data_IF_463945358699
#
_entry.id   IF_463945358699
#
_cell.length_a   1.000
_cell.length_b   1.000
_cell.length_c   1.000
_cell.angle_alpha   90.00
_cell.angle_beta   90.00
_cell.angle_gamma   90.00
#
_symmetry.space_group_name_H-M   'P 1'
#
loop_
_entity.id
_entity.type
_entity.pdbx_description
1 polymer ?
#
# COMPACT_ATOMS: atom_id res chain seq x y z
N UNK A 1 -44.08 -88.22 -14.60
CA UNK A 1 -44.53 -87.27 -15.50
C UNK A 1 -44.39 -85.65 -14.90
N UNK A 2 -44.28 -84.85 -15.52
CA UNK A 2 -44.30 -83.32 -15.12
C UNK A 2 -45.99 -83.31 -15.48
N UNK A 3 -46.39 -82.57 -14.75
CA UNK A 3 -46.98 -80.65 -14.99
C UNK A 3 -46.15 -79.93 -13.64
N UNK A 4 -46.27 -78.33 -13.92
CA UNK A 4 -45.48 -77.64 -13.42
C UNK A 4 -46.81 -76.36 -12.50
N UNK A 5 -46.22 -75.81 -11.22
CA UNK A 5 -46.32 -74.55 -10.54
C UNK A 5 -45.54 -73.43 -10.67
N UNK A 6 -46.04 -72.59 -10.94
CA UNK A 6 -44.88 -71.06 -10.39
C UNK A 6 -45.33 -70.65 -9.04
N UNK A 7 -44.94 -70.21 -8.41
CA UNK A 7 -45.13 -69.21 -7.41
C UNK A 7 -44.25 -68.50 -7.18
N UNK A 8 -44.09 -67.34 -7.57
CA UNK A 8 -43.04 -65.83 -7.21
C UNK A 8 -42.90 -65.69 -5.52
N UNK A 9 -41.59 -65.46 -5.06
CA UNK A 9 -41.66 -64.51 -3.87
C UNK A 9 -40.34 -63.50 -4.46
N UNK A 10 -40.74 -62.84 -3.74
CA UNK A 10 -39.87 -61.24 -4.01
C UNK A 10 -38.79 -61.00 -2.79
N UNK A 11 -37.80 -61.21 -3.26
CA UNK A 11 -36.55 -60.57 -2.10
C UNK A 11 -36.14 -58.84 -1.80
N UNK A 12 -37.07 -58.95 -1.38
CA UNK A 12 -36.55 -57.06 -1.52
C UNK A 12 -34.88 -56.94 -0.45
N UNK A 13 -34.34 -56.28 -1.21
CA UNK A 13 -33.31 -55.91 -1.33
C UNK A 13 -32.96 -54.63 -0.74
N UNK A 14 -32.87 -54.57 0.45
CA UNK A 14 -32.45 -52.81 1.27
C UNK A 14 -30.93 -52.77 0.68
N UNK A 15 -30.93 -51.53 0.06
CA UNK A 15 -29.91 -50.94 -0.22
C UNK A 15 -29.39 -50.22 0.38
N UNK A 16 -28.12 -50.31 1.40
CA UNK A 16 -28.01 -49.47 2.53
C UNK A 16 -27.14 -48.43 1.88
N UNK A 17 -27.32 -47.09 1.33
CA UNK A 17 -26.54 -45.80 1.43
C UNK A 17 -25.99 -45.38 1.86
N UNK A 18 -24.46 -45.81 1.72
CA UNK A 18 -23.39 -45.10 3.00
C UNK A 18 -22.92 -44.45 2.51
N UNK A 19 -23.72 -42.96 2.50
CA UNK A 19 -23.51 -41.49 2.07
C UNK A 19 -22.21 -41.12 2.51
N UNK A 20 -21.04 -41.00 1.96
CA UNK A 20 -20.17 -40.32 2.81
C UNK A 20 -20.50 -38.66 3.14
N UNK A 21 -20.64 -38.11 4.09
CA UNK A 21 -20.68 -36.60 3.73
C UNK A 21 -19.27 -36.11 3.03
N UNK A 22 -19.28 -35.60 2.08
CA UNK A 22 -18.46 -34.42 1.15
C UNK A 22 -17.95 -33.35 2.01
N UNK A 23 -16.83 -33.37 3.09
CA UNK A 23 -16.39 -32.33 3.45
C UNK A 23 -16.39 -31.26 2.38
N UNK A 24 -17.16 -30.60 1.95
CA UNK A 24 -16.55 -28.80 1.44
C UNK A 24 -15.72 -28.08 2.58
N UNK A 25 -14.71 -28.48 2.06
CA UNK A 25 -13.53 -27.25 2.87
C UNK A 25 -13.28 -25.95 1.44
N UNK A 26 -14.44 -25.37 1.85
CA UNK A 26 -14.84 -23.55 2.00
C UNK A 26 -13.33 -23.17 2.11
N UNK A 27 -12.79 -22.97 0.88
CA UNK A 27 -11.10 -21.87 0.57
C UNK A 27 -12.05 -20.68 1.15
N UNK A 28 -12.09 -19.97 2.37
CA UNK A 28 -12.33 -18.52 3.06
C UNK A 28 -11.15 -17.76 1.60
N UNK A 29 -11.57 -17.38 0.42
CA UNK A 29 -10.71 -16.89 0.41
C UNK A 29 -10.90 -15.45 0.58
N UNK A 30 -9.57 -15.03 2.08
CA UNK A 30 -9.97 -13.54 2.80
C UNK A 30 -10.08 -13.03 2.19
N UNK A 31 -10.89 -11.42 1.66
CA UNK A 31 -11.05 -10.18 1.16
C UNK A 31 -9.35 -9.54 1.32
N UNK A 32 -9.40 -9.15 0.32
CA UNK A 32 -8.33 -7.88 0.52
C UNK A 32 -7.68 -7.07 1.83
N UNK A 33 -6.41 -7.71 2.50
CA UNK A 33 -6.04 -7.13 3.58
C UNK A 33 -5.92 -5.80 4.00
N UNK A 34 -6.02 -5.69 5.39
CA UNK A 34 -6.02 -3.84 5.57
C UNK A 34 -4.85 -3.69 5.80
N UNK A 35 -4.66 -1.83 5.44
CA UNK A 35 -3.04 -1.46 5.26
C UNK A 35 -2.51 -1.57 6.19
N UNK A 36 -3.14 -2.30 7.31
CA UNK A 36 -2.33 -2.02 8.92
C UNK A 36 -1.84 -3.51 8.69
N UNK A 37 -2.79 -4.64 8.09
CA UNK A 37 -2.06 -5.98 7.94
C UNK A 37 -1.10 -6.15 7.07
N UNK A 38 -1.22 -5.35 5.32
CA UNK A 38 -0.13 -5.30 4.82
C UNK A 38 1.24 -4.76 5.33
N UNK A 39 0.92 -3.49 6.28
CA UNK A 39 2.28 -3.00 6.79
C UNK A 39 2.91 -3.82 7.85
N UNK A 40 2.23 -5.18 8.23
CA UNK A 40 3.04 -5.80 9.11
C UNK A 40 3.81 -6.72 8.66
N UNK A 41 3.01 -7.57 7.64
CA UNK A 41 4.41 -8.09 6.57
C UNK A 41 5.20 -7.70 5.72
N UNK A 42 4.97 -6.41 5.76
CA UNK A 42 6.05 -5.71 4.96
C UNK A 42 6.72 -5.08 5.47
N UNK A 43 6.99 -4.74 7.23
CA UNK A 43 7.90 -4.92 8.15
C UNK A 43 8.65 -5.48 8.45
N UNK A 44 7.99 -6.71 8.77
CA UNK A 44 8.51 -8.30 8.95
C UNK A 44 9.55 -8.55 8.22
N UNK A 45 9.53 -7.86 6.54
CA UNK A 45 10.31 -8.45 5.72
C UNK A 45 11.08 -7.79 4.67
N UNK A 46 10.97 -6.18 5.02
CA UNK A 46 11.58 -5.39 4.48
C UNK A 46 12.81 -5.16 5.32
N UNK A 47 14.07 -4.57 4.23
CA UNK A 47 15.08 -4.79 4.80
C UNK A 47 15.81 -3.42 4.85
N UNK A 48 17.04 -2.26 5.38
CA UNK A 48 17.64 -1.55 5.37
C UNK A 48 19.07 -1.84 4.74
N UNK A 49 19.38 -1.39 3.33
CA UNK A 49 20.96 -1.56 2.83
C UNK A 49 21.53 -0.12 3.78
N UNK A 50 22.40 -0.16 4.54
CA UNK A 50 23.20 0.78 5.26
C UNK A 50 24.17 0.51 4.37
N UNK A 51 24.93 1.99 3.96
CA UNK A 51 26.17 2.28 3.06
C UNK A 51 26.11 3.68 2.88
N UNK A 52 26.89 4.33 2.45
CA UNK A 52 26.70 6.44 1.94
C UNK A 52 26.15 6.72 1.30
N UNK A 53 25.12 5.43 0.56
CA UNK A 53 23.96 5.76 0.10
C UNK A 53 22.85 5.13 0.31
N UNK A 54 22.51 5.26 1.39
CA UNK A 54 21.23 3.77 1.99
C UNK A 54 20.16 3.20 0.85
N UNK A 55 19.63 2.69 1.47
CA UNK A 55 18.59 2.02 0.43
C UNK A 55 17.46 0.72 1.16
N UNK A 56 16.59 0.15 0.11
CA UNK A 56 16.01 -0.96 0.76
C UNK A 56 15.84 -1.98 0.21
N UNK A 57 15.54 -3.07 0.45
CA UNK A 57 15.43 -4.75 0.24
C UNK A 57 14.26 -5.31 0.30
N UNK A 58 14.07 -6.60 -0.14
CA UNK A 58 13.17 -7.37 0.49
C UNK A 58 13.45 -8.74 0.58
N UNK A 59 13.76 -9.64 2.22
CA UNK A 59 13.49 -10.90 1.63
C UNK A 59 12.99 -11.61 1.29
N UNK A 60 13.75 -12.51 -0.18
CA UNK A 60 12.89 -13.20 -1.11
C UNK A 60 13.20 -14.79 -1.00
N UNK A 61 13.92 -14.79 -0.12
CA UNK A 61 14.47 -16.39 -0.04
C UNK A 61 15.25 -17.07 0.96
N UNK A 62 15.21 -17.84 1.87
CA UNK A 62 16.22 -18.65 2.36
C UNK A 62 16.43 -19.86 2.23
N UNK A 63 18.09 -20.01 2.53
CA UNK A 63 18.64 -21.49 2.53
C UNK A 63 19.58 -21.43 3.63
N UNK A 64 19.00 -22.49 4.70
CA UNK A 64 19.70 -22.91 5.66
C UNK A 64 19.47 -21.36 6.48
N UNK A 65 20.72 -20.99 6.89
CA UNK A 65 20.45 -20.03 7.59
C UNK A 65 21.39 -18.48 6.82
N UNK A 66 21.11 -18.54 5.20
CA UNK A 66 21.62 -17.70 4.25
C UNK A 66 20.15 -17.18 4.13
N UNK A 67 20.00 -15.82 4.00
CA UNK A 67 18.59 -15.36 3.17
C UNK A 67 19.03 -14.76 2.58
N UNK A 68 18.49 -14.37 1.38
CA UNK A 68 18.50 -13.57 0.21
C UNK A 68 17.45 -12.48 0.08
N UNK A 69 18.34 -10.88 0.30
CA UNK A 69 17.60 -9.83 0.08
C UNK A 69 17.48 -9.20 -1.62
N UNK A 70 16.51 -8.85 -1.97
CA UNK A 70 16.38 -8.20 -3.53
C UNK A 70 15.79 -6.79 -3.14
N UNK A 71 16.91 -6.12 -3.79
CA UNK A 71 16.86 -4.69 -4.11
C UNK A 71 17.21 -4.41 -5.46
N UNK A 72 17.15 -2.79 -5.99
CA UNK A 72 17.74 -2.09 -6.65
C UNK A 72 18.69 -2.01 -7.56
N UNK A 73 19.75 -2.41 -8.62
CA UNK A 73 20.71 -2.44 -8.51
C UNK A 73 21.78 -1.21 -8.27
N UNK A 74 21.26 -0.31 -8.70
CA UNK A 74 21.76 1.11 -8.17
C UNK A 74 21.62 1.50 -6.74
N UNK A 75 20.87 0.96 -5.97
CA UNK A 75 21.48 0.90 -4.69
C UNK A 75 22.96 0.40 -4.27
N UNK A 76 23.26 -0.96 -4.87
CA UNK A 76 24.59 -0.92 -4.69
C UNK A 76 25.24 -1.22 -5.88
N UNK A 77 25.45 -0.38 -6.00
CA UNK A 77 26.07 0.04 -8.04
C UNK A 77 27.64 0.71 -7.61
N UNK A 78 28.26 0.98 -6.58
CA UNK A 78 29.45 1.53 -5.73
C UNK A 78 29.96 0.44 -5.11
N UNK A 79 30.86 0.09 -5.05
CA UNK A 79 32.14 -0.60 -3.91
C UNK A 79 31.74 0.30 -2.93
N UNK A 80 31.14 -0.65 -1.68
CA UNK A 80 30.94 0.56 -0.26
C UNK A 80 31.17 -0.76 0.62
N UNK A 81 31.42 -0.27 2.25
CA UNK A 81 31.29 -0.81 3.16
C UNK A 81 29.59 -1.30 3.65
N UNK A 82 28.56 -1.55 2.97
CA UNK A 82 27.47 -1.90 3.38
C UNK A 82 27.21 -2.87 4.32
N UNK A 83 25.74 -2.49 4.77
CA UNK A 83 25.33 -3.22 6.00
C UNK A 83 24.12 -3.55 5.97
N UNK A 84 23.76 -4.88 6.39
CA UNK A 84 22.15 -5.50 6.22
C UNK A 84 21.53 -4.88 7.68
N UNK A 85 20.43 -3.92 7.92
CA UNK A 85 19.73 -3.76 9.05
C UNK A 85 18.53 -4.07 9.03
N UNK A 86 18.47 -5.76 9.66
CA UNK A 86 16.99 -6.29 9.86
C UNK A 86 15.98 -5.66 10.62
N UNK A 87 14.63 -6.05 10.70
CA UNK A 87 13.07 -5.03 11.42
C UNK A 87 13.59 -5.31 12.46
N UNK A 88 14.26 -6.30 13.24
CA UNK A 88 14.50 -5.91 14.84
C UNK A 88 15.97 -5.32 15.28
N UNK A 89 16.18 -4.75 14.37
CA UNK A 89 17.51 -3.77 14.41
C UNK A 89 19.09 -4.20 14.47
N UNK A 90 18.82 -5.70 13.67
CA UNK A 90 20.06 -5.89 13.75
C UNK A 90 21.26 -5.77 12.70
N UNK A 91 21.88 -5.53 12.73
CA UNK A 91 23.12 -5.51 12.05
C UNK A 91 24.21 -6.47 11.36
N UNK A 92 24.09 -6.74 10.46
CA UNK A 92 25.13 -7.63 9.50
C UNK A 92 25.72 -7.15 8.51
N UNK A 93 27.09 -7.69 8.81
CA UNK A 93 28.41 -6.70 7.58
C UNK A 93 28.41 -8.07 6.15
N UNK A 94 28.15 -6.87 5.02
CA UNK A 94 27.70 -7.59 3.50
C UNK A 94 29.39 -7.68 3.09
N UNK A 95 29.41 -8.28 2.53
CA UNK A 95 30.57 -8.77 1.62
C UNK A 95 29.77 -8.53 0.25
N UNK A 96 30.67 -7.67 -0.71
CA UNK A 96 30.46 -6.81 -1.51
C UNK A 96 30.76 -7.57 -2.89
N UNK A 97 31.45 -8.49 -2.76
CA UNK A 97 31.87 -9.59 -3.54
C UNK A 97 30.85 -10.60 -3.57
N UNK A 98 29.95 -10.89 -2.79
CA UNK A 98 28.94 -11.82 -2.90
C UNK A 98 27.34 -11.11 -3.37
N UNK A 99 27.05 -10.10 -3.97
CA UNK A 99 26.82 -9.09 -4.42
C UNK A 99 26.03 -9.81 -5.69
N UNK A 100 25.37 -10.01 -6.19
CA UNK A 100 24.44 -10.84 -7.38
C UNK A 100 23.70 -9.46 -8.18
N UNK A 101 24.45 -9.20 -8.99
CA UNK A 101 23.59 -7.72 -10.11
C UNK A 101 23.39 -8.48 -11.15
N UNK A 102 21.98 -8.27 -11.36
CA UNK A 102 20.85 -9.15 -12.74
C UNK A 102 21.41 -8.19 -13.68
N UNK A 103 21.73 -8.49 -15.06
CA UNK A 103 21.95 -8.04 -16.25
C UNK A 103 21.05 -7.20 -16.76
N UNK A 104 20.99 -6.41 -17.59
CA UNK A 104 20.41 -5.83 -18.28
C UNK A 104 18.64 -4.78 -17.58
N UNK A 105 18.67 -5.25 -16.28
CA UNK A 105 17.61 -4.93 -15.08
C UNK A 105 18.13 -4.25 -13.70
N UNK A 106 17.60 -3.24 -13.26
CA UNK A 106 18.12 -2.40 -12.40
C UNK A 106 17.65 -3.61 -10.80
N UNK A 107 18.44 -4.28 -10.33
CA UNK A 107 17.92 -5.21 -9.62
C UNK A 107 19.10 -6.19 -9.51
N UNK A 108 19.53 -6.39 -7.86
CA UNK A 108 20.54 -6.55 -7.22
C UNK A 108 20.03 -8.20 -6.32
N UNK A 109 20.09 -9.14 -6.31
CA UNK A 109 20.13 -10.10 -5.16
C UNK A 109 21.72 -9.96 -3.94
N UNK A 110 21.05 -9.58 -2.79
CA UNK A 110 21.72 -9.31 -1.72
C UNK A 110 22.00 -10.71 -0.44
N UNK A 111 23.21 -11.91 -0.25
CA UNK A 111 23.01 -12.59 0.71
C UNK A 111 23.31 -12.02 1.69
N UNK A 112 22.98 -12.55 2.76
CA UNK A 112 23.01 -12.09 4.51
C UNK A 112 23.22 -13.57 4.96
N UNK A 113 23.87 -14.22 6.74
CA UNK A 113 24.35 -15.21 6.88
C UNK A 113 23.40 -14.80 8.29
N UNK A 114 22.20 -15.44 8.82
CA UNK A 114 21.92 -15.19 10.48
C UNK A 114 21.35 -16.44 11.05
N UNK A 115 21.82 -16.71 12.19
CA UNK A 115 21.17 -17.62 12.87
C UNK A 115 19.61 -17.27 13.76
N UNK A 116 19.49 -16.06 13.41
CA UNK A 116 17.76 -15.72 13.70
C UNK A 116 16.81 -15.82 12.57
N UNK A 117 15.65 -16.26 13.38
CA UNK A 117 14.50 -16.37 12.00
C UNK A 117 13.99 -15.01 11.52
N UNK A 118 14.17 -14.74 9.85
CA UNK A 118 13.35 -13.88 9.36
C UNK A 118 12.44 -14.00 8.29
N UNK A 119 11.55 -12.98 8.37
CA UNK A 119 10.30 -13.24 7.65
C UNK A 119 10.63 -13.21 5.93
N UNK A 120 10.43 -14.24 5.45
CA UNK A 120 10.45 -14.43 3.65
C UNK A 120 8.96 -13.73 3.49
N UNK A 121 9.39 -12.85 2.41
CA UNK A 121 8.05 -12.03 1.55
C UNK A 121 7.22 -13.46 0.71
N UNK A 122 6.38 -13.58 0.76
CA UNK A 122 5.63 -14.01 -0.34
C UNK A 122 5.50 -13.06 -1.46
N UNK A 123 5.62 -13.67 -3.23
CA UNK A 123 6.14 -12.82 -3.68
C UNK A 123 4.41 -13.61 -4.51
N UNK A 124 3.69 -12.11 -5.40
CA UNK A 124 2.91 -12.30 -6.25
C UNK A 124 2.87 -12.53 -7.38
N UNK A 125 1.68 -12.71 -8.86
CA UNK A 125 1.65 -12.30 -10.17
C UNK A 125 1.85 -10.75 -10.01
N UNK A 126 3.03 -10.28 -11.12
CA UNK A 126 2.95 -9.04 -11.52
C UNK A 126 1.91 -8.96 -12.55
N UNK A 127 1.62 -10.01 -14.09
CA UNK A 127 1.10 -10.17 -14.79
C UNK A 127 -0.64 -10.07 -14.42
N UNK A 128 -0.95 -10.15 -13.30
CA UNK A 128 -2.51 -10.52 -12.99
C UNK A 128 -2.43 -9.06 -12.37
N UNK A 129 -1.87 -7.91 -12.43
CA UNK A 129 -2.00 -6.20 -11.85
C UNK A 129 -2.60 -5.52 -13.17
N UNK A 130 -3.55 -4.66 -12.29
CA UNK A 130 -4.21 -3.87 -13.09
C UNK A 130 -4.43 -2.40 -12.77
N UNK A 131 -4.29 -1.44 -13.58
CA UNK A 131 -4.82 -0.05 -13.24
C UNK A 131 -5.74 0.01 -12.07
N UNK A 132 -5.33 0.75 -11.56
CA UNK A 132 -6.47 1.21 -10.15
C UNK A 132 -6.11 0.76 -9.05
N UNK A 133 -5.45 -0.81 -8.98
CA UNK A 133 -5.12 -1.31 -8.06
C UNK A 133 -4.46 -0.77 -6.84
N UNK A 134 -5.00 -1.39 -5.97
CA UNK A 134 -3.94 -0.39 -4.63
C UNK A 134 -2.71 -0.83 -4.36
N UNK A 135 -1.99 -0.25 -4.02
CA UNK A 135 -0.42 -0.82 -4.05
C UNK A 135 0.15 -0.09 -2.17
N UNK A 136 0.97 -0.94 -1.49
CA UNK A 136 1.78 -0.21 -0.75
C UNK A 136 3.41 -0.46 -0.84
N UNK A 137 4.12 0.68 -1.02
CA UNK A 137 5.46 0.76 -0.91
C UNK A 137 5.98 0.68 0.41
N UNK A 138 6.90 -0.16 0.36
CA UNK A 138 7.76 -0.01 2.25
C UNK A 138 9.12 0.51 1.32
N UNK A 139 9.89 0.41 3.25
CA UNK A 139 10.99 1.44 2.71
C UNK A 139 11.64 1.92 4.14
N UNK A 140 12.88 2.25 3.96
CA UNK A 140 13.21 3.19 5.02
C UNK A 140 13.84 4.25 4.20
N UNK A 141 13.05 5.55 4.21
CA UNK A 141 13.98 6.63 3.66
C UNK A 141 15.09 7.46 4.75
N UNK A 142 16.47 7.60 3.46
CA UNK A 142 17.28 8.29 3.52
C UNK A 142 16.66 8.92 5.08
N UNK A 143 17.49 9.08 6.52
CA UNK A 143 17.79 10.07 7.49
C UNK A 143 17.88 11.58 7.21
N UNK A 144 16.95 12.44 7.41
CA UNK A 144 16.93 13.70 7.83
C UNK A 144 17.25 14.23 9.28
N UNK A 145 17.32 15.66 9.07
CA UNK A 145 17.96 16.04 10.66
C UNK A 145 16.60 15.87 11.77
N UNK A 146 15.24 15.61 11.48
CA UNK A 146 14.27 15.27 12.07
C UNK A 146 13.88 13.94 12.11
N UNK A 147 14.26 13.09 11.19
CA UNK A 147 13.61 11.78 11.49
C UNK A 147 14.65 10.72 10.89
N UNK A 148 15.25 10.13 11.91
CA UNK A 148 16.48 8.86 11.50
C UNK A 148 15.86 7.82 10.18
N UNK A 149 16.31 7.30 9.94
CA UNK A 149 16.11 5.73 9.59
C UNK A 149 15.02 4.94 10.42
N UNK A 150 13.97 6.01 9.97
CA UNK A 150 12.88 4.79 10.26
C UNK A 150 11.85 4.04 9.05
N UNK A 151 11.61 2.77 9.32
CA UNK A 151 10.71 2.34 7.69
C UNK A 151 9.69 2.87 8.00
N UNK A 152 9.30 3.10 6.39
CA UNK A 152 7.94 3.92 6.01
C UNK A 152 7.47 2.82 4.96
N UNK A 153 5.78 3.13 5.41
CA UNK A 153 5.06 2.71 4.45
C UNK A 153 4.16 3.46 3.98
N UNK A 154 3.86 3.59 2.45
CA UNK A 154 3.19 4.70 2.06
C UNK A 154 2.43 3.92 0.90
N UNK A 155 0.59 3.97 0.87
CA UNK A 155 0.01 3.75 -0.15
C UNK A 155 -0.85 4.49 -1.10
N UNK A 156 -0.69 3.58 -2.15
CA UNK A 156 -1.17 4.58 -3.34
C UNK A 156 -1.57 3.22 -4.70
N UNK A 157 -2.01 3.74 -5.80
CA UNK A 157 -2.57 3.33 -6.58
C UNK A 157 -1.74 2.45 -7.87
N UNK A 158 -1.86 1.87 -8.72
CA UNK A 158 -0.98 1.64 -9.91
C UNK A 158 -1.82 2.65 -11.04
N UNK A 159 -1.08 3.42 -11.53
CA UNK A 159 -1.28 4.43 -12.76
C UNK A 159 -1.17 4.36 -13.82
N UNK A 160 -0.14 2.99 -14.45
CA UNK A 160 -0.10 2.88 -15.66
C UNK A 160 0.85 1.35 -15.57
N UNK A 161 0.70 0.29 -16.57
CA UNK A 161 1.28 -0.76 -16.84
C UNK A 161 2.18 -0.58 -18.54
N UNK A 162 3.09 -0.31 -18.65
CA UNK A 162 3.75 -0.31 -19.60
C UNK A 162 4.52 -2.21 -20.41
N UNK A 163 3.56 -2.48 -21.21
CA UNK A 163 3.71 -3.87 -22.36
C UNK A 163 5.27 -3.82 -22.68
N UNK A 164 6.04 -2.86 -22.41
CA UNK A 164 7.34 -3.44 -22.46
C UNK A 164 7.79 -2.48 -21.93
N UNK A 165 9.03 -3.07 -21.20
CA UNK A 165 9.79 -2.33 -20.15
C UNK A 165 10.82 -1.24 -20.43
N UNK A 166 10.79 -0.43 -19.93
CA UNK A 166 11.34 0.81 -19.98
C UNK A 166 12.97 0.40 -19.23
N UNK A 167 14.04 1.00 -19.65
CA UNK A 167 15.21 0.55 -19.59
C UNK A 167 15.31 0.54 -18.16
N UNK A 168 16.23 -0.78 -17.43
CA UNK A 168 16.49 -1.16 -16.26
C UNK A 168 15.54 -2.12 -15.79
N UNK A 169 14.27 -2.14 -16.67
CA UNK A 169 12.96 -3.27 -16.71
C UNK A 169 12.38 -2.73 -16.36
N UNK A 170 12.08 -2.06 -15.63
CA UNK A 170 11.19 -0.83 -15.43
C UNK A 170 9.60 -0.85 -15.80
N UNK A 171 8.56 -0.97 -15.09
CA UNK A 171 7.35 -1.89 -16.20
C UNK A 171 5.63 -1.32 -15.16
N UNK A 172 5.80 -1.44 -14.00
CA UNK A 172 5.10 -0.60 -13.01
C UNK A 172 4.99 0.59 -12.90
N UNK A 173 4.18 2.01 -12.95
CA UNK A 173 3.57 3.08 -12.88
C UNK A 173 2.93 3.25 -11.17
N UNK A 174 2.81 3.95 -10.78
CA UNK A 174 2.00 4.56 -9.58
C UNK A 174 2.35 5.70 -8.78
N UNK A 175 1.31 6.16 -7.59
CA UNK A 175 0.78 7.56 -7.34
C UNK A 175 1.57 7.63 -5.74
N UNK A 176 1.94 6.64 -5.35
CA UNK A 176 2.65 6.73 -4.03
C UNK A 176 3.56 8.03 -3.99
N UNK A 177 3.55 8.46 -3.12
CA UNK A 177 4.61 9.34 -2.54
C UNK A 177 6.22 8.48 -2.01
N UNK A 178 7.20 9.07 -2.45
CA UNK A 178 8.69 8.00 -1.90
C UNK A 178 9.64 8.73 -1.51
N UNK A 179 10.50 8.52 -0.74
CA UNK A 179 11.51 9.28 -0.45
C UNK A 179 13.01 8.96 -0.65
N UNK A 180 14.49 9.33 -1.09
CA UNK A 180 15.24 9.05 -0.79
C UNK A 180 15.70 7.34 0.27
N UNK A 181 16.76 7.11 -0.30
CA UNK A 181 16.41 5.63 0.85
C UNK A 181 14.97 4.44 0.27
N UNK A 182 14.16 4.93 -0.15
CA UNK A 182 12.94 3.38 -0.47
C UNK A 182 13.35 2.96 -1.57
N UNK A 183 14.48 3.62 -2.31
CA UNK A 183 14.80 2.37 -3.35
C UNK A 183 15.24 1.27 -3.30
N UNK A 184 14.87 0.27 -3.78
CA UNK A 184 14.86 -1.65 -3.78
C UNK A 184 13.94 -1.72 -2.97
N UNK A 185 12.97 -1.11 -2.10
CA UNK A 185 11.92 -1.11 -1.40
C UNK A 185 10.90 -2.19 -2.08
N UNK A 186 10.26 -3.29 -1.28
CA UNK A 186 9.00 -3.66 -2.23
C UNK A 186 7.72 -3.26 -2.26
N UNK A 187 7.17 -3.15 -3.34
CA UNK A 187 5.49 -2.73 -3.80
C UNK A 187 4.90 -4.49 -3.51
N UNK A 188 4.37 -3.62 -2.15
CA UNK A 188 2.92 -4.69 -2.50
C UNK A 188 1.92 -4.87 -2.83
N UNK A 189 1.00 -5.70 -3.29
CA UNK A 189 -0.69 -5.54 -3.56
C UNK A 189 -1.09 -5.90 -2.38
N UNK A 190 -2.83 -5.65 -2.22
CA UNK A 190 -3.74 -5.89 -0.59
C UNK A 190 -3.56 -6.98 -0.74
N UNK A 191 -3.04 -8.31 -0.85
CA UNK A 191 -3.19 -9.45 -0.20
C UNK A 191 -1.81 -9.33 0.33
N UNK A 192 -0.69 -8.67 0.61
CA UNK A 192 0.50 -8.67 0.83
C UNK A 192 1.56 -9.28 0.71
N UNK A 193 1.60 -9.54 -0.64
CA UNK A 193 2.31 -9.90 -1.45
C UNK A 193 3.09 -9.04 -2.53
N UNK A 194 4.42 -9.50 -2.58
CA UNK A 194 5.40 -8.30 -3.51
C UNK A 194 5.25 -8.79 -4.88
N UNK A 195 4.55 -6.86 -5.87
CA UNK A 195 4.13 -7.42 -7.18
C UNK A 195 5.77 -6.57 -7.83
N UNK A 196 6.21 -6.11 -6.81
CA UNK A 196 7.28 -5.70 -7.78
C UNK A 196 8.53 -4.65 -6.94
N UNK A 197 9.36 -4.09 -7.46
CA UNK A 197 10.30 -3.69 -6.80
C UNK A 197 10.52 -2.22 -6.83
N UNK A 198 10.11 -0.96 -5.87
CA UNK A 198 10.51 0.15 -5.78
C UNK A 198 12.02 0.71 -6.68
N UNK A 199 11.94 1.85 -7.74
CA UNK A 199 13.52 2.48 -7.76
C UNK A 199 13.39 3.70 -8.19
N UNK A 200 13.50 3.97 -9.56
CA UNK A 200 13.17 5.33 -10.09
C UNK A 200 11.72 6.03 -9.74
N UNK A 201 12.07 7.29 -9.89
CA UNK A 201 10.46 8.12 -10.14
C UNK A 201 10.75 8.73 -11.40
N UNK A 202 9.70 9.31 -12.15
CA UNK A 202 9.48 9.95 -12.88
C UNK A 202 9.27 11.24 -12.26
N UNK A 203 9.81 12.35 -12.37
CA UNK A 203 9.60 13.50 -11.44
C UNK A 203 11.05 14.63 -11.06
N UNK A 204 11.09 15.59 -11.28
CA UNK A 204 12.10 16.52 -10.73
C UNK A 204 12.21 16.40 -9.22
N UNK A 205 13.27 16.28 -8.67
CA UNK A 205 13.63 16.04 -7.54
C UNK A 205 13.09 16.93 -7.25
N UNK A 206 12.65 17.26 -5.90
CA UNK A 206 12.07 18.43 -5.02
C UNK A 206 13.33 18.44 -4.24
N UNK A 207 13.78 19.28 -3.98
CA UNK A 207 14.67 19.84 -2.47
C UNK A 207 13.49 20.74 -1.88
N UNK A 208 13.32 19.60 -0.44
CA UNK A 208 12.71 20.64 0.44
C UNK A 208 13.54 21.63 1.30
N UNK A 209 13.54 22.81 0.59
CA UNK A 209 14.85 23.20 1.88
C UNK A 209 13.97 23.53 3.27
N UNK A 210 14.86 22.88 4.45
CA UNK A 210 14.71 23.00 5.92
C UNK A 210 15.05 23.89 6.52
N UNK A 211 15.09 24.22 7.33
CA UNK A 211 15.26 25.42 8.30
C UNK A 211 17.11 24.97 8.44
N UNK A 212 18.35 25.91 8.40
CA UNK A 212 19.58 25.88 8.99
C UNK A 212 19.66 24.71 8.12
N UNK A 213 19.35 24.93 6.48
CA UNK A 213 20.40 24.32 5.19
C UNK A 213 20.29 22.83 5.32
N UNK A 214 18.73 22.66 5.35
CA UNK A 214 18.66 20.60 5.86
C UNK A 214 17.97 20.59 4.04
N UNK A 215 17.88 19.64 3.50
CA UNK A 215 17.55 19.38 2.00
C UNK A 215 17.28 18.52 1.97
N UNK A 216 15.75 17.77 2.31
CA UNK A 216 15.17 16.33 1.92
C UNK A 216 14.92 16.78 0.42
N UNK A 217 15.29 15.31 -0.18
CA UNK A 217 14.88 15.66 -1.47
C UNK A 217 13.37 14.25 -1.32
N UNK A 218 12.34 15.20 -2.32
CA UNK A 218 11.04 14.51 -2.39
C UNK A 218 11.28 13.80 -4.12
N UNK A 219 11.12 12.79 -4.40
CA UNK A 219 10.51 12.52 -5.97
C UNK A 219 9.44 12.82 -6.48
N UNK A 220 9.20 14.14 -6.52
CA UNK A 220 7.72 14.42 -6.93
C UNK A 220 7.12 14.41 -8.81
N UNK A 221 6.47 12.99 -8.39
CA UNK A 221 5.80 12.97 -10.04
C UNK A 221 5.17 10.97 -9.83
N UNK A 222 5.16 10.14 -10.96
CA UNK A 222 4.84 9.31 -11.12
C UNK A 222 6.12 8.32 -10.31
N UNK A 223 6.23 7.80 -9.32
CA UNK A 223 6.97 6.68 -9.07
C UNK A 223 6.82 4.96 -10.21
N UNK A 224 7.81 4.75 -10.00
CA UNK A 224 8.34 3.67 -11.03
C UNK A 224 9.24 2.29 -10.72
N UNK A 225 8.69 0.86 -10.52
CA UNK A 225 8.64 0.24 -10.18
C UNK A 225 8.99 -1.10 -11.16
N UNK A 226 9.93 -1.96 -10.90
CA UNK A 226 9.99 -3.44 -11.46
C UNK A 226 9.29 -4.68 -11.68
N UNK A 227 8.42 -5.08 -12.21
CA UNK A 227 7.59 -5.76 -12.01
C UNK A 227 8.03 -7.64 -11.51
N UNK A 228 7.30 -7.76 -10.36
CA UNK A 228 8.24 -8.95 -9.87
C UNK A 228 8.37 -10.40 -10.53
N UNK A 229 7.87 -10.66 -11.45
CA UNK A 229 7.97 -11.72 -12.74
C UNK A 229 8.89 -11.42 -13.54
N UNK A 230 9.54 -10.28 -13.45
CA UNK A 230 10.91 -10.12 -14.37
C UNK A 230 11.93 -10.70 -13.72
N UNK A 231 11.71 -10.67 -11.52
CA UNK A 231 13.28 -11.51 -11.31
C UNK A 231 12.45 -12.66 -11.14
N UNK A 232 11.64 -13.16 -10.98
CA UNK A 232 10.53 -14.53 -11.46
C UNK A 232 11.41 -15.25 -12.87
N UNK A 233 11.34 -14.81 -13.85
CA UNK A 233 11.86 -15.20 -15.29
C UNK A 233 12.96 -15.44 -14.76
N UNK A 234 13.64 -14.42 -14.71
CA UNK A 234 15.44 -14.50 -14.37
C UNK A 234 16.11 -15.55 -13.52
N UNK A 235 15.63 -15.59 -12.76
CA UNK A 235 16.01 -16.36 -11.21
C UNK A 235 15.62 -18.08 -12.04
N UNK A 236 14.36 -17.95 -12.26
CA UNK A 236 14.67 -19.75 -12.90
C UNK A 236 15.32 -19.83 -14.21
N UNK A 237 15.43 -18.84 -15.17
CA UNK A 237 16.49 -18.92 -16.68
C UNK A 237 17.77 -19.27 -16.34
N UNK A 238 18.13 -18.39 -14.76
CA UNK A 238 19.66 -18.16 -14.78
C UNK A 238 20.26 -19.43 -13.26
N UNK A 239 19.53 -20.36 -12.45
CA UNK A 239 19.78 -20.14 -11.44
C UNK A 239 20.73 -19.47 -10.41
N UNK A 240 20.39 -18.35 -10.49
CA UNK A 240 20.22 -17.35 -9.56
C UNK A 240 19.60 -17.94 -7.95
N UNK A 241 20.58 -18.58 -7.10
CA UNK A 241 20.46 -19.55 -5.99
C UNK A 241 19.02 -20.62 -6.37
N UNK A 242 19.16 -21.86 -5.82
CA UNK A 242 19.87 -22.83 -5.60
C UNK A 242 19.17 -24.15 -6.72
N UNK A 243 20.40 -24.47 -7.12
CA UNK A 243 20.00 -25.80 -8.37
C UNK A 243 19.25 -26.97 -7.57
N UNK A 244 18.03 -26.55 -7.59
CA UNK A 244 16.92 -27.96 -7.77
C UNK A 244 17.31 -29.12 -8.75
N UNK A 245 18.11 -30.07 -8.09
CA UNK A 245 18.31 -31.24 -8.70
C UNK A 245 16.63 -31.90 -9.11
N UNK A 246 17.33 -32.43 -10.60
CA UNK A 246 16.04 -33.09 -11.30
C UNK A 246 15.24 -34.64 -9.95
N UNK A 247 13.87 -34.66 -10.43
CA UNK A 247 13.22 -35.70 -9.49
C UNK A 247 13.85 -37.00 -10.45
N UNK A 248 13.44 -38.01 -9.69
CA UNK A 248 13.75 -39.73 -10.41
C UNK A 248 15.34 -39.63 -9.93
N UNK A 249 15.63 -41.17 -9.68
CA UNK A 249 14.97 -42.39 -9.32
C UNK A 249 16.02 -43.40 -8.07
N UNK A 250 15.77 -43.15 -7.11
CA UNK A 250 16.33 -44.77 -6.52
C UNK A 250 15.02 -45.59 -5.33
N UNK A 251 15.22 -46.90 -5.40
CA UNK A 251 14.18 -48.05 -5.04
C UNK A 251 14.94 -48.13 -3.69
N UNK A 252 13.70 -48.77 -2.98
CA UNK A 252 13.37 -49.66 -1.37
C UNK A 252 14.75 -50.50 -1.06
N UNK A 253 14.74 -50.41 0.36
CA UNK A 253 15.73 -51.61 1.00
C UNK A 253 15.12 -51.34 2.38
N UNK A 254 14.93 -52.65 2.87
CA UNK A 254 14.67 -52.68 4.73
C UNK A 254 15.65 -53.85 4.51
N UNK A 255 16.30 -54.29 6.15
CA UNK A 255 15.37 -54.94 6.81
C UNK A 255 16.20 -54.40 8.09
N UNK A 256 15.62 -55.31 9.65
CA UNK A 256 15.77 -55.04 10.83
C UNK A 256 16.52 -55.88 11.50
N UNK A 257 17.32 -55.58 12.55
CA UNK A 257 16.26 -55.85 13.97
C UNK A 257 17.07 -55.48 15.12
N UNK A 258 15.62 -55.51 16.46
CA UNK A 258 16.41 -54.68 17.53
C UNK A 258 16.95 -55.67 18.74
N UNK A 259 17.54 -55.69 19.68
CA UNK A 259 17.50 -55.73 21.20
C UNK A 259 17.93 -54.64 22.43
N UNK A 260 17.19 -54.21 23.34
CA UNK A 260 17.07 -54.90 24.80
C UNK A 260 16.32 -53.69 25.81
N UNK A 261 16.04 -54.17 26.83
CA UNK A 261 15.72 -53.37 28.01
C UNK A 261 16.77 -53.99 29.30
N UNK A 262 16.80 -53.13 30.51
CA UNK A 262 16.46 -52.85 31.63
C UNK A 262 15.73 -52.11 32.70
N UNK A 263 15.15 -52.19 33.99
CA UNK A 263 14.75 -51.17 34.80
C UNK A 263 15.25 -51.59 36.10
N UNK A 264 15.00 -50.82 37.54
CA UNK A 264 14.23 -49.45 37.72
C UNK A 264 14.39 -48.69 39.03
N UNK A 265 13.47 -47.91 39.14
CA UNK A 265 12.87 -46.36 40.04
C UNK A 265 14.51 -46.31 40.37
N UNK A 266 14.11 -45.26 42.24
CA UNK A 266 12.81 -44.17 42.02
C UNK A 266 13.78 -42.67 42.51
N UNK A 267 13.19 -41.76 43.04
CA UNK A 267 13.57 -40.34 43.88
C UNK A 267 14.88 -39.80 43.13
N UNK A 268 14.34 -38.28 43.75
CA UNK A 268 13.68 -37.20 43.72
C UNK A 268 13.83 -35.66 43.17
N UNK A 269 12.86 -34.76 43.54
CA UNK A 269 12.79 -33.55 43.29
C UNK A 269 13.76 -32.85 41.96
N UNK A 270 12.73 -31.87 40.96
CA UNK A 270 12.82 -30.91 40.69
C UNK A 270 12.06 -30.27 40.57
N UNK A 271 12.46 -28.61 41.20
CA UNK A 271 11.57 -27.77 41.14
C UNK A 271 10.86 -26.47 40.10
N UNK A 272 9.67 -25.98 40.15
CA UNK A 272 8.88 -25.28 39.76
C UNK A 272 8.19 -25.37 38.16
N UNK A 273 6.59 -24.29 38.30
CA UNK A 273 6.30 -24.04 37.38
C UNK A 273 5.04 -24.58 36.49
N UNK A 274 4.24 -24.74 37.32
CA UNK A 274 2.23 -24.61 36.95
C UNK A 274 1.95 -24.58 35.85
N UNK A 275 1.75 -25.42 35.07
CA UNK A 275 0.42 -26.37 34.28
C UNK A 275 -0.49 -25.08 34.21
N UNK A 276 -0.53 -23.68 32.55
CA UNK A 276 -1.46 -23.32 32.67
C UNK A 276 -2.60 -23.94 31.57
N UNK A 277 -3.35 -25.33 31.95
CA UNK A 277 -4.62 -25.45 31.20
C UNK A 277 -5.96 -25.06 31.99
N UNK A 278 -5.96 -23.68 31.10
CA UNK A 278 -7.50 -23.89 31.01
C UNK A 278 -8.01 -22.92 29.55
N UNK A 279 -9.12 -23.68 28.62
CA UNK A 279 -9.04 -23.35 27.51
C UNK A 279 -10.39 -23.12 27.39
N UNK A 280 -11.09 -22.54 26.58
CA UNK A 280 -12.53 -22.05 26.26
C UNK A 280 -13.61 -20.98 27.12
N UNK A 281 -13.69 -20.19 25.82
CA UNK A 281 -15.26 -19.46 25.75
C UNK A 281 -14.99 -17.54 26.80
N UNK A 282 -14.46 -16.81 26.07
CA UNK A 282 -15.85 -15.81 26.04
C UNK A 282 -16.15 -15.21 24.26
N UNK A 283 -17.60 -15.06 23.91
CA UNK A 283 -17.73 -14.42 23.15
C UNK A 283 -17.09 -13.57 22.19
N UNK A 284 -16.17 -14.13 20.92
CA UNK A 284 -15.60 -12.50 20.40
C UNK A 284 -17.09 -12.08 19.33
N UNK A 285 -17.37 -10.97 20.09
CA UNK A 285 -18.29 -10.41 18.72
C UNK A 285 -17.90 -9.76 17.48
N UNK A 286 -18.59 -10.77 16.52
CA UNK A 286 -17.78 -10.37 15.31
C UNK A 286 -17.90 -8.58 15.17
N UNK A 287 -16.28 -8.90 14.85
CA UNK A 287 -16.11 -7.25 13.99
C UNK A 287 -16.56 -6.97 13.03
N UNK A 288 -17.51 -6.33 12.96
CA UNK A 288 -18.25 -5.93 11.97
C UNK A 288 -17.21 -5.23 10.74
N UNK A 289 -17.36 -6.17 10.03
CA UNK A 289 -16.45 -6.28 8.76
C UNK A 289 -16.68 -4.29 7.99
N UNK A 290 -14.96 -3.50 8.30
CA UNK A 290 -15.84 -2.21 7.74
C UNK A 290 -16.50 -1.38 6.51
N UNK A 291 -17.33 -1.70 6.59
CA UNK A 291 -18.48 -1.00 5.25
C UNK A 291 -17.58 0.17 4.21
N UNK A 292 -17.19 -0.58 3.05
CA UNK A 292 -17.11 0.18 2.66
C UNK A 292 -18.01 1.64 1.94
N UNK A 293 -17.73 2.53 2.32
CA UNK A 293 -19.15 3.50 2.07
C UNK A 293 -18.57 4.76 1.20
N UNK A 294 -19.83 4.59 0.56
CA UNK A 294 -19.97 5.03 -0.83
C UNK A 294 -21.07 6.13 -0.49
N UNK A 295 -21.24 7.50 -1.41
CA UNK A 295 -22.55 8.08 -1.44
C UNK A 295 -23.42 7.53 -2.54
N UNK A 296 -24.34 7.15 -1.85
CA UNK A 296 -25.84 6.84 -2.87
C UNK A 296 -26.24 7.52 -4.17
N UNK A 297 -26.31 8.50 -3.93
CA UNK A 297 -26.47 9.73 -4.95
C UNK A 297 -25.16 10.51 -5.00
N UNK A 298 -24.35 10.72 -5.58
CA UNK A 298 -22.73 11.69 -5.23
C UNK A 298 -23.35 13.36 -4.96
N UNK A 299 -22.65 13.42 -4.21
CA UNK A 299 -22.83 15.24 -3.72
C UNK A 299 -21.92 15.55 -5.08
N UNK A 300 -22.97 17.13 -5.72
CA UNK A 300 -22.32 17.91 -6.60
C UNK A 300 -22.09 19.62 -6.14
N UNK A 301 -20.52 19.78 -6.88
CA UNK A 301 -20.07 21.10 -7.00
C UNK A 301 -21.25 22.00 -7.72
N UNK A 302 -21.92 22.70 -7.87
CA UNK A 302 -22.81 23.37 -7.91
C UNK A 302 -22.52 24.67 -8.93
N UNK A 303 -21.66 25.44 -7.61
CA UNK A 303 -20.81 26.88 -8.77
C UNK A 303 -19.47 27.03 -7.81
N UNK A 304 -18.43 27.01 -8.57
CA UNK A 304 -17.11 27.63 -8.20
C UNK A 304 -17.08 29.44 -8.32
N UNK A 305 -16.28 30.13 -7.88
CA UNK A 305 -16.28 31.62 -7.73
C UNK A 305 -15.27 32.61 -7.04
N UNK A 306 -14.50 33.03 -7.60
CA UNK A 306 -13.13 34.35 -6.68
C UNK A 306 -14.18 35.43 -6.70
N UNK A 307 -13.77 35.99 -5.45
CA UNK A 307 -14.14 37.35 -5.09
C UNK A 307 -13.10 38.65 -5.73
N UNK A 308 -12.21 38.06 -6.52
CA UNK A 308 -11.57 38.67 -7.30
C UNK A 308 -10.28 38.27 -8.36
N UNK A 309 -10.52 38.61 -9.48
CA UNK A 309 -10.10 38.19 -10.85
C UNK A 309 -8.81 38.82 -11.27
N UNK A 310 -8.12 39.39 -9.97
CA UNK A 310 -7.40 40.12 -10.59
C UNK A 310 -5.87 39.44 -10.09
N UNK A 311 -5.03 38.86 -11.43
CA UNK A 311 -3.78 37.83 -11.15
C UNK A 311 -2.76 38.69 -9.75
N UNK A 312 -2.15 37.73 -9.17
CA UNK A 312 -1.24 37.97 -8.52
C UNK A 312 -1.79 39.08 -7.10
N UNK A 313 -2.73 39.55 -7.08
CA UNK A 313 -3.21 40.16 -6.02
C UNK A 313 -3.40 39.23 -4.90
N UNK A 314 -3.43 39.99 -3.65
CA UNK A 314 -4.02 39.43 -2.26
C UNK A 314 -5.01 39.40 -1.58
N UNK A 315 -5.83 38.56 -0.92
CA UNK A 315 -6.71 38.63 -0.40
C UNK A 315 -8.37 38.13 -1.08
N UNK A 316 -8.05 37.53 -2.29
CA UNK A 316 -9.42 37.05 -2.93
C UNK A 316 -9.40 35.88 -1.95
N UNK A 317 -11.26 35.27 -2.13
CA UNK A 317 -11.45 34.33 -1.55
C UNK A 317 -12.20 33.48 -2.59
N UNK A 318 -12.01 32.01 -2.24
CA UNK A 318 -12.68 31.31 -3.45
C UNK A 318 -13.85 30.72 -2.79
N UNK A 319 -15.16 30.69 -3.80
CA UNK A 319 -16.26 30.03 -2.94
C UNK A 319 -16.91 29.11 -4.26
N UNK A 320 -16.77 27.87 -3.70
CA UNK A 320 -17.21 26.43 -4.38
C UNK A 320 -18.70 26.27 -3.57
N UNK A 321 -19.65 25.95 -4.15
CA UNK A 321 -20.93 25.69 -3.51
C UNK A 321 -21.48 24.74 -3.65
N UNK A 322 -21.56 23.47 -2.88
CA UNK A 322 -21.36 22.04 -2.74
C UNK A 322 -23.02 21.90 -1.93
N UNK A 323 -23.82 20.85 -3.03
CA UNK A 323 -24.67 20.24 -2.84
C UNK A 323 -24.29 19.05 -2.37
N UNK A 324 -25.31 18.30 -1.17
CA UNK A 324 -24.99 16.87 -0.69
C UNK A 324 -26.36 16.76 -0.89
N UNK A 325 -27.01 15.95 -1.26
CA UNK A 325 -28.58 15.81 -1.60
C UNK A 325 -28.95 14.52 -0.35
N UNK A 326 -30.20 14.61 0.43
CA UNK A 326 -30.59 13.99 1.08
C UNK A 326 -30.95 12.37 1.16
N UNK A 327 -30.88 12.07 -0.54
CA UNK A 327 -30.74 10.61 -1.07
C UNK A 327 -28.57 10.27 -1.42
N UNK A 328 -27.83 11.17 -0.58
CA UNK A 328 -26.43 10.15 -0.55
C UNK A 328 -26.40 9.20 0.33
N UNK A 329 -27.66 9.43 1.43
CA UNK A 329 -27.26 8.65 2.41
C UNK A 329 -25.98 8.09 3.55
N UNK A 330 -24.95 8.91 3.08
CA UNK A 330 -23.47 9.24 3.80
C UNK A 330 -23.45 10.31 3.95
N UNK A 331 -23.02 11.20 5.48
CA UNK A 331 -22.54 11.94 5.58
C UNK A 331 -21.11 12.28 4.61
N UNK A 332 -20.69 13.64 4.54
CA UNK A 332 -19.52 14.03 3.78
C UNK A 332 -18.35 14.33 4.56
N UNK A 333 -17.44 13.45 4.91
CA UNK A 333 -16.08 14.03 6.19
C UNK A 333 -15.31 14.76 5.39
N UNK A 334 -14.80 15.07 4.14
CA UNK A 334 -13.70 15.49 3.44
C UNK A 334 -14.02 15.70 2.55
N UNK A 335 -13.38 16.82 1.36
CA UNK A 335 -13.28 17.81 0.35
C UNK A 335 -11.83 18.05 0.33
N UNK A 336 -11.64 17.43 -1.24
CA UNK A 336 -9.98 18.02 -1.59
C UNK A 336 -10.41 18.88 -2.92
N UNK A 337 -9.85 19.79 -3.13
CA UNK A 337 -9.50 20.60 -4.27
C UNK A 337 -8.03 20.07 -4.99
N UNK A 338 -7.78 19.48 -6.06
CA UNK A 338 -6.70 19.11 -6.32
C UNK A 338 -6.57 19.87 -7.88
N UNK A 339 -5.63 20.55 -7.89
CA UNK A 339 -5.52 21.72 -9.38
C UNK A 339 -4.52 20.83 -10.71
N UNK A 340 -6.02 20.52 -11.41
CA UNK A 340 -5.53 19.46 -12.94
C UNK A 340 -4.68 20.41 -13.87
N UNK A 341 -4.89 21.95 -13.97
CA UNK A 341 -4.85 22.87 -15.01
C UNK A 341 -4.52 24.14 -14.58
N UNK A 342 -3.59 24.47 -15.08
CA UNK A 342 -2.89 26.15 -14.41
C UNK A 342 -1.59 26.39 -14.26
N UNK A 343 -1.23 27.18 -14.96
CA UNK A 343 0.65 27.14 -14.49
C UNK A 343 1.31 27.69 -13.07
N UNK A 344 0.60 27.55 -12.45
CA UNK A 344 1.14 27.91 -10.52
C UNK A 344 -0.17 27.41 -9.66
N UNK A 345 0.61 26.27 -8.91
CA UNK A 345 -0.42 26.47 -7.75
C UNK A 345 -0.93 27.64 -6.74
N UNK A 346 -1.76 27.97 -6.43
CA UNK A 346 -2.12 29.24 -5.39
C UNK A 346 -2.14 28.09 -3.94
N UNK A 347 -1.11 28.63 -3.24
CA UNK A 347 -1.47 28.15 -1.81
C UNK A 347 -2.50 28.83 -0.94
N UNK A 348 -3.07 27.87 0.04
CA UNK A 348 -3.95 28.58 0.49
C UNK A 348 -3.53 29.33 2.05
N UNK A 349 -4.36 29.81 2.83
CA UNK A 349 -4.53 30.41 4.22
C UNK A 349 -4.91 29.34 5.01
N UNK A 350 -4.40 27.82 5.81
CA UNK A 350 -5.26 27.47 6.47
C UNK A 350 -6.70 28.01 7.42
N UNK A 351 -6.11 29.17 7.97
CA UNK A 351 -6.94 30.57 8.92
C UNK A 351 -7.74 31.02 8.23
N UNK A 352 -7.90 30.60 6.94
CA UNK A 352 -8.55 31.32 6.09
C UNK A 352 -9.45 30.82 5.17
N UNK A 353 -9.80 29.49 5.24
CA UNK A 353 -10.66 28.40 4.99
C UNK A 353 -11.76 28.28 6.24
N UNK A 354 -12.74 28.34 5.55
CA UNK A 354 -14.56 28.43 6.00
C UNK A 354 -15.41 27.65 5.09
N UNK A 355 -16.16 27.06 5.80
CA UNK A 355 -17.56 26.58 5.37
C UNK A 355 -18.60 26.98 6.31
N UNK A 356 -19.50 27.53 5.12
CA UNK A 356 -20.85 28.11 5.46
C UNK A 356 -22.26 27.37 5.12
N UNK A 357 -23.04 27.09 5.94
CA UNK A 357 -24.58 26.59 5.36
C UNK A 357 -25.05 27.35 4.59
N UNK A 358 -25.80 26.32 3.13
CA UNK A 358 -26.27 27.94 2.06
C UNK A 358 -25.04 27.85 0.95
N UNK A 359 -25.78 28.66 -0.09
CA UNK A 359 -25.53 29.15 -1.48
C UNK A 359 -24.11 30.36 -1.29
N UNK A 360 -24.35 31.02 0.67
CA UNK A 360 -23.16 32.23 0.88
C UNK A 360 -22.27 32.01 1.76
N UNK A 361 -21.64 33.04 2.02
CA UNK A 361 -20.34 32.96 2.78
C UNK A 361 -21.07 33.84 4.23
N UNK A 362 -22.33 33.17 4.82
CA UNK A 362 -23.04 34.54 5.83
C UNK A 362 -23.68 33.36 6.08
N UNK A 363 -24.08 32.04 6.14
CA UNK A 363 -25.19 31.18 6.75
C UNK A 363 -24.26 31.01 8.14
N UNK A 364 -24.29 30.28 9.16
CA UNK A 364 -23.95 29.37 10.01
C UNK A 364 -22.54 28.65 9.39
N UNK A 365 -21.98 28.96 10.35
CA UNK A 365 -20.73 28.18 10.02
C UNK A 365 -20.47 26.35 10.32
N UNK A 366 -19.93 25.62 9.36
CA UNK A 366 -19.39 24.23 9.66
C UNK A 366 -18.45 24.29 10.09
N UNK A 367 -18.03 23.47 11.46
CA UNK A 367 -16.87 23.42 11.78
C UNK A 367 -15.99 22.47 10.92
N UNK A 368 -14.92 22.66 10.81
CA UNK A 368 -13.31 22.29 10.28
C UNK A 368 -12.79 21.80 11.29
N UNK A 369 -12.16 20.07 10.87
CA UNK A 369 -11.34 19.23 11.35
C UNK A 369 -10.17 19.69 10.66
N UNK A 370 -9.27 18.70 10.80
CA UNK A 370 -7.84 18.97 9.66
C UNK A 370 -8.31 19.83 8.28
N UNK A 371 -7.13 20.24 8.05
CA UNK A 371 -6.85 21.20 6.81
C UNK A 371 -5.35 20.72 6.25
N UNK A 372 -5.25 20.55 5.41
CA UNK A 372 -4.16 19.76 4.77
C UNK A 372 -3.85 20.91 3.34
N UNK A 373 -2.58 21.64 3.01
CA UNK A 373 -2.71 21.77 2.07
C UNK A 373 -1.18 21.03 1.72
N UNK A 374 -1.30 20.43 0.26
CA UNK A 374 -0.10 19.45 -0.50
C UNK A 374 0.32 20.25 -1.57
N UNK A 375 1.10 21.22 -1.39
CA UNK A 375 1.44 21.97 -2.79
C UNK A 375 1.77 21.07 -4.04
N UNK A 376 2.71 19.47 -4.05
CA UNK A 376 3.26 18.42 -4.74
C UNK A 376 2.18 18.13 -5.30
N UNK A 377 1.04 17.39 -4.15
CA UNK A 377 0.22 17.00 -5.66
C UNK A 377 -0.87 18.16 -6.19
N UNK A 378 -0.24 19.47 -5.52
CA UNK A 378 -1.21 20.67 -5.46
C UNK A 378 -2.57 20.47 -5.00
N UNK A 379 -3.05 19.44 -4.04
CA UNK A 379 -4.59 19.46 -2.94
C UNK A 379 -4.28 20.37 -2.47
N UNK A 380 -5.50 20.93 -2.23
CA UNK A 380 -5.80 21.53 -0.66
C UNK A 380 -7.14 19.99 0.12
N UNK A 381 -6.87 19.59 1.46
CA UNK A 381 -7.54 18.86 1.55
C UNK A 381 -8.55 19.57 2.74
N UNK A 382 -9.49 19.19 3.45
CA UNK A 382 -10.83 20.12 4.02
C UNK A 382 -11.60 18.98 5.00
N UNK A 383 -11.81 18.61 6.28
CA UNK A 383 -12.20 17.65 6.61
C UNK A 383 -12.95 18.52 7.56
N UNK A 384 -14.14 18.18 7.71
CA UNK A 384 -15.56 18.42 8.72
C UNK A 384 -15.61 17.71 9.72
N UNK A 385 -15.49 18.31 10.69
CA UNK A 385 -15.73 17.72 12.47
C UNK A 385 -16.72 18.84 12.88
N UNK A 386 -17.96 18.06 13.67
CA UNK A 386 -18.58 16.50 12.62
C UNK A 386 -18.90 16.63 11.17
N UNK A 387 -19.19 16.25 10.57
CA UNK A 387 -19.22 15.53 8.94
C UNK A 387 -20.51 16.06 8.50
N UNK A 388 -20.46 16.62 7.29
CA UNK A 388 -21.99 17.41 6.94
C UNK A 388 -22.44 16.43 6.81
N UNK A 389 -24.11 16.67 6.96
CA UNK A 389 -25.33 15.68 7.01
C UNK A 389 -25.75 15.66 5.82
N UNK A 390 -26.25 14.51 5.27
CA UNK A 390 -27.27 14.93 4.04
C UNK A 390 -28.12 15.42 3.67
N UNK A 391 -28.55 16.14 2.78
CA UNK A 391 -29.59 16.76 2.32
C UNK A 391 -29.07 18.43 3.03
N UNK A 392 -27.94 18.78 2.85
CA UNK A 392 -27.20 20.00 3.06
C UNK A 392 -26.48 20.61 1.64
N UNK A 393 -26.96 21.99 1.35
CA UNK A 393 -25.99 22.98 0.77
C UNK A 393 -25.15 23.67 1.60
N UNK A 394 -24.09 23.56 0.92
CA UNK A 394 -23.03 24.45 1.72
C UNK A 394 -21.84 25.38 0.71
N UNK A 395 -21.43 26.00 1.14
CA UNK A 395 -20.48 27.32 0.58
C UNK A 395 -18.92 26.80 1.45
N UNK A 396 -17.81 26.28 0.95
CA UNK A 396 -16.67 26.00 1.03
C UNK A 396 -15.88 27.29 0.17
N UNK A 397 -15.26 28.08 1.66
CA UNK A 397 -14.47 29.46 1.09
C UNK A 397 -13.25 29.40 1.74
N UNK A 398 -12.28 29.01 0.35
CA UNK A 398 -10.68 29.07 0.62
C UNK A 398 -10.33 30.03 0.14
N UNK A 399 -9.06 30.40 0.69
CA UNK A 399 -8.34 31.70 0.78
C UNK A 399 -7.02 31.70 0.58
N UNK A 400 -6.73 31.90 -1.03
CA UNK A 400 -4.89 31.82 -0.91
C UNK A 400 -4.31 32.97 -0.48
N UNK A 401 -3.22 32.48 -0.13
CA UNK A 401 -1.99 33.64 -0.10
C UNK A 401 -2.31 34.66 -0.84
N UNK A 402 -2.13 34.88 -2.01
CA UNK A 402 -2.68 35.35 -2.88
C UNK A 402 -3.08 34.73 -4.72
N UNK A 403 -3.36 35.60 -5.60
CA UNK A 403 -3.64 35.09 -6.23
C UNK A 403 -2.57 34.18 -7.55
N UNK A 404 -3.26 33.07 -8.59
CA UNK A 404 -1.92 32.93 -8.92
C UNK A 404 -1.90 33.80 -10.37
N UNK A 405 -0.91 33.25 -11.41
CA UNK A 405 -0.80 34.04 -12.72
C UNK A 405 -1.84 34.01 -13.64
N UNK A 406 -2.14 34.96 -14.20
CA UNK A 406 -2.97 35.26 -15.42
C UNK A 406 -3.40 33.88 -16.48
N UNK A 407 -4.66 33.69 -16.83
CA UNK A 407 -4.67 32.24 -17.07
C UNK A 407 -6.37 31.65 -16.55
N UNK A 408 -6.75 30.55 -17.00
CA UNK A 408 -7.75 29.69 -16.53
C UNK A 408 -7.32 28.48 -15.45
N UNK A 409 -7.49 28.56 -14.57
CA UNK A 409 -7.49 27.67 -13.13
C UNK A 409 -8.46 26.35 -13.28
N UNK A 410 -8.07 25.00 -13.39
CA UNK A 410 -9.50 23.64 -12.76
C UNK A 410 -9.16 23.09 -12.30
N UNK A 411 -9.66 23.67 -10.74
CA UNK A 411 -9.83 22.54 -9.77
C UNK A 411 -10.53 20.77 -9.67
N UNK A 412 -10.01 19.57 -9.79
CA UNK A 412 -11.06 18.66 -9.73
C UNK A 412 -11.39 18.90 -8.12
N UNK A 413 -12.70 19.01 -8.31
CA UNK A 413 -13.07 18.78 -6.56
C UNK A 413 -13.83 17.36 -6.14
N UNK A 414 -13.25 16.41 -5.13
CA UNK A 414 -13.32 15.35 -4.85
C UNK A 414 -14.48 15.49 -3.39
N UNK A 415 -15.14 14.43 -3.01
CA UNK A 415 -15.48 14.27 -1.62
C UNK A 415 -15.82 12.83 -1.14
N UNK A 416 -15.64 13.02 0.10
CA UNK A 416 -15.02 11.91 0.61
C UNK A 416 -16.15 11.41 1.83
N UNK A 417 -16.86 10.32 1.79
CA UNK A 417 -17.87 9.98 2.91
C UNK A 417 -17.52 10.00 4.13
N UNK A 418 -18.01 9.88 5.68
CA UNK A 418 -17.77 8.90 6.85
C UNK A 418 -17.41 8.05 6.75
N UNK A 419 -16.48 7.45 6.69
CA UNK A 419 -16.19 6.39 7.05
C UNK A 419 -14.66 5.75 6.87
N UNK A 420 -14.43 4.26 7.71
CA UNK A 420 -13.01 3.65 7.74
C UNK A 420 -12.02 3.89 6.48
N UNK A 421 -12.89 3.14 5.22
CA UNK A 421 -13.07 3.11 3.87
C UNK A 421 -13.49 3.61 2.88
N UNK A 422 -13.01 4.75 2.68
CA UNK A 422 -13.43 5.90 1.75
C UNK A 422 -13.32 6.08 0.50
N UNK A 423 -14.50 5.68 -0.24
CA UNK A 423 -14.31 6.10 -1.81
C UNK A 423 -14.60 7.05 -2.00
N UNK A 424 -12.93 8.13 -2.53
CA UNK A 424 -13.53 9.03 -3.16
C UNK A 424 -14.36 9.20 -4.56
N UNK A 425 -15.43 10.47 -4.20
CA UNK A 425 -16.27 10.32 -5.37
C UNK A 425 -15.91 12.38 -6.02
N UNK A 426 -16.09 11.87 -7.57
CA UNK A 426 -16.14 13.18 -8.14
C UNK A 426 -17.38 14.30 -7.99
N UNK A 427 -17.55 15.47 -7.67
CA UNK A 427 -18.53 16.39 -7.18
C UNK A 427 -18.30 17.31 -8.22
N UNK A 428 -17.18 17.62 -9.28
CA UNK A 428 -17.23 18.67 -10.11
C UNK A 428 -15.81 19.72 -10.63
N UNK A 429 -16.18 20.09 -11.74
CA UNK A 429 -14.82 20.64 -12.13
C UNK A 429 -14.61 22.69 -11.50
N UNK A 430 -13.97 23.59 -10.57
CA UNK A 430 -14.11 24.19 -10.35
C UNK A 430 -13.18 25.30 -11.35
N UNK A 431 -13.89 26.07 -12.28
CA UNK A 431 -13.38 26.78 -12.84
C UNK A 431 -12.98 28.15 -12.51
N UNK A 432 -11.88 28.49 -12.54
CA UNK A 432 -11.24 30.06 -11.74
C UNK A 432 -10.61 30.45 -13.22
N UNK A 433 -10.72 32.02 -13.62
CA UNK A 433 -10.21 32.57 -14.41
C UNK A 433 -9.39 34.18 -14.08
N UNK A 434 -8.19 33.91 -14.08
CA UNK A 434 -7.57 35.40 -13.72
C UNK A 434 -6.87 35.87 -14.49
N UNK A 435 -7.29 37.43 -14.56
CA UNK A 435 -6.80 38.62 -15.37
C UNK A 435 -5.43 39.29 -14.93
N UNK A 436 -4.63 40.42 -16.14
CA UNK A 436 -3.98 41.34 -15.48
C UNK A 436 -4.88 42.26 -15.15
N UNK A 437 -4.32 42.92 -14.28
CA UNK A 437 -4.94 44.60 -13.58
C UNK A 437 -5.18 45.06 -14.84
N UNK A 438 -5.97 45.75 -15.41
CA UNK A 438 -6.18 46.73 -16.22
C UNK A 438 -4.79 47.91 -15.57
N UNK A 439 -4.05 48.48 -16.28
CA UNK A 439 -3.93 50.00 -16.06
C UNK A 439 -5.23 50.99 -15.79
N UNK A 440 -5.22 52.03 -14.81
CA UNK A 440 -6.23 52.94 -14.43
C UNK A 440 -6.48 53.52 -15.86
N UNK A 441 -7.41 53.70 -15.84
CA UNK A 441 -7.97 55.48 -16.39
C UNK A 441 -7.78 56.42 -15.08
#
# INVERSE_FOLDING_TARGET
MRPYSLLSAFLLGGAVLITQPTELVAREERGPLEGSEVNQIAKASTILLEGQNPGSGVVVGQEGSTYYVLTAQHVVATEDEYAIVTPDGQTYPLDYGAIQKIPDVDLAIVPFTSGKAYSVAKLGNSDDVTEGDRIFIAGWPAAGRAIPHIYQLTSGEVSGISRRPIAGGYGLVYTNVTRAGMSGGPVFNSSGQVIGIHGLAEGRQVVLPGYDGDSSVIKAGFNLGIPINTFVRLAQQTRLAPAAGSSSTAPVASPSPVPTRPTPLPTASLTETTPLTQVIQAPVLPAKKPSRVAFVQPPRLLKATTSDRIARNLGATYSLVIDLPATAAAPLQQVDLILKQGVQYPRFKAKGIAAYEGSKRRGPKLPLGLIVNDPPSRTVTIAFDPPVQPGRQFTLAVRPVRNPSVGTYLFEVRGFPEGEVKDSTYLGLARLDFVRSSPGK
#
